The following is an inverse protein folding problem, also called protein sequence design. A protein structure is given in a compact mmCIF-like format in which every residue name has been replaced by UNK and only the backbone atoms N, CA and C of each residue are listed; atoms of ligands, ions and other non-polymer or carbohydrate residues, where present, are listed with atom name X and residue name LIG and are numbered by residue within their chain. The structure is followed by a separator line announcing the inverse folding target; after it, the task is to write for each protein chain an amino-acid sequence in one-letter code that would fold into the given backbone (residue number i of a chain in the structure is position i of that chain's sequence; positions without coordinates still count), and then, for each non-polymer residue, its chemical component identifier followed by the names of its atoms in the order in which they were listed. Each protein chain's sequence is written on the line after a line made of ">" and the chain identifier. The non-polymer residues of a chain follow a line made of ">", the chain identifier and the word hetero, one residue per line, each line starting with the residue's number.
data_IF_081211868524
#
_entry.id   IF_081211868524
#
_cell.length_a   1.000
_cell.length_b   1.000
_cell.length_c   1.000
_cell.angle_alpha   90.00
_cell.angle_beta   90.00
_cell.angle_gamma   90.00
#
_symmetry.space_group_name_H-M   'P 1'
#
loop_
_entity.id
_entity.type
_entity.pdbx_description
1 polymer ?
#
# COMPACT_ATOMS: atom_id res chain seq x y z
N UNK A 1 29.11 -9.21 -6.25
CA UNK A 1 28.19 -10.77 -6.21
C UNK A 1 28.32 -10.93 -7.28
N UNK A 2 28.75 -11.50 -8.58
CA UNK A 2 28.96 -11.24 -9.71
C UNK A 2 28.71 -12.98 -10.15
N UNK A 3 27.01 -13.05 -10.14
CA UNK A 3 26.91 -14.00 -10.87
C UNK A 3 25.92 -13.84 -11.56
N UNK A 4 26.27 -13.98 -13.05
CA UNK A 4 25.21 -14.32 -14.43
C UNK A 4 25.42 -12.69 -14.66
N UNK A 5 25.72 -12.65 -16.19
CA UNK A 5 25.28 -11.27 -16.58
C UNK A 5 24.05 -10.47 -16.53
N UNK A 6 24.11 -9.22 -16.72
CA UNK A 6 22.95 -8.28 -16.73
C UNK A 6 23.16 -8.36 -18.30
N UNK A 7 22.03 -9.77 -18.61
CA UNK A 7 21.22 -9.69 -20.03
C UNK A 7 20.14 -8.71 -20.03
N UNK A 8 21.12 -7.37 -21.03
CA UNK A 8 19.30 -6.27 -20.69
C UNK A 8 18.21 -6.60 -21.20
N UNK A 9 18.24 -7.75 -22.26
CA UNK A 9 17.26 -8.44 -22.72
C UNK A 9 16.26 -9.56 -22.19
N UNK A 10 16.63 -9.55 -20.64
CA UNK A 10 15.95 -10.73 -19.97
C UNK A 10 14.81 -9.36 -18.91
N UNK A 11 13.32 -9.69 -19.56
CA UNK A 11 12.43 -9.33 -18.30
C UNK A 11 12.33 -9.70 -16.90
N UNK A 12 12.83 -10.41 -16.53
CA UNK A 12 12.65 -10.90 -14.83
C UNK A 12 14.25 -10.12 -14.26
N UNK A 13 15.31 -10.24 -14.69
CA UNK A 13 16.78 -9.53 -14.34
C UNK A 13 16.35 -7.94 -14.15
N UNK A 14 15.47 -6.82 -15.25
CA UNK A 14 15.12 -5.85 -15.02
C UNK A 14 14.25 -5.53 -14.32
N UNK A 15 13.00 -6.69 -13.87
CA UNK A 15 12.20 -6.47 -12.76
C UNK A 15 12.92 -6.33 -11.30
N UNK A 16 13.62 -7.57 -11.40
CA UNK A 16 14.25 -7.97 -9.67
C UNK A 16 15.18 -6.67 -9.04
N UNK A 17 16.08 -6.20 -10.48
CA UNK A 17 16.90 -5.38 -10.17
C UNK A 17 15.91 -3.93 -9.87
N UNK A 18 14.85 -3.45 -10.60
CA UNK A 18 14.20 -2.41 -10.53
C UNK A 18 13.63 -2.30 -9.52
N UNK A 19 13.03 -3.72 -8.83
CA UNK A 19 12.49 -4.05 -7.12
C UNK A 19 13.69 -3.23 -6.14
N UNK A 20 14.95 -4.27 -6.54
CA UNK A 20 16.02 -3.50 -5.87
C UNK A 20 15.92 -2.47 -5.73
N UNK A 21 16.05 -1.38 -6.63
CA UNK A 21 16.56 -0.11 -7.44
C UNK A 21 15.12 0.36 -5.96
N UNK A 22 13.83 0.29 -6.17
CA UNK A 22 12.55 0.44 -5.56
C UNK A 22 13.00 0.89 -4.16
N UNK A 23 13.66 -0.34 -3.22
CA UNK A 23 14.05 -0.46 -1.69
C UNK A 23 15.13 0.10 -1.57
N UNK A 24 16.19 0.71 -1.99
CA UNK A 24 17.14 1.28 -1.99
C UNK A 24 16.85 3.27 -2.21
N UNK A 25 15.60 3.62 -3.03
CA UNK A 25 15.31 4.73 -3.03
C UNK A 25 15.82 5.22 -4.04
N UNK A 26 16.52 4.86 -5.15
CA UNK A 26 16.60 4.79 -6.50
C UNK A 26 15.87 4.72 -7.43
N UNK A 27 14.47 5.75 -7.02
CA UNK A 27 13.46 5.57 -7.54
C UNK A 27 13.47 5.83 -9.54
N UNK A 28 14.21 7.00 -9.60
CA UNK A 28 14.34 6.65 -11.16
C UNK A 28 15.19 5.97 -11.90
N UNK A 29 16.05 5.63 -11.36
CA UNK A 29 16.81 3.86 -12.29
C UNK A 29 16.14 2.69 -11.98
N UNK A 30 15.28 2.65 -11.24
CA UNK A 30 14.07 2.02 -11.30
C UNK A 30 12.92 1.77 -12.39
N UNK A 31 12.13 3.06 -12.28
CA UNK A 31 11.50 3.33 -14.14
C UNK A 31 12.47 2.84 -15.09
N UNK A 32 13.71 3.06 -15.35
CA UNK A 32 14.01 2.96 -16.35
C UNK A 32 14.45 1.22 -16.46
N UNK A 33 14.92 0.61 -15.54
CA UNK A 33 14.65 -1.18 -15.82
C UNK A 33 13.00 -1.48 -15.92
N UNK A 34 12.70 -1.13 -15.12
CA UNK A 34 10.76 -1.54 -14.96
C UNK A 34 10.55 -1.29 -16.40
N UNK A 35 10.27 -0.24 -17.17
CA UNK A 35 10.37 0.00 -18.52
C UNK A 35 10.88 -1.08 -19.21
N UNK A 36 12.20 -1.58 -19.24
CA UNK A 36 12.52 -2.28 -20.03
C UNK A 36 11.87 -3.94 -19.73
N UNK A 37 11.81 -4.19 -18.31
CA UNK A 37 11.17 -5.23 -17.93
C UNK A 37 10.05 -5.43 -18.88
N UNK A 38 9.17 -4.10 -18.56
CA UNK A 38 7.74 -4.02 -19.54
C UNK A 38 7.79 -4.09 -21.15
N UNK A 39 8.58 -3.74 -21.68
CA UNK A 39 9.01 -3.37 -23.07
C UNK A 39 9.00 -4.58 -23.72
N UNK A 40 9.88 -5.45 -23.02
CA UNK A 40 10.38 -7.29 -23.30
C UNK A 40 9.48 -8.07 -22.73
N UNK A 41 8.22 -8.09 -22.20
CA UNK A 41 7.48 -8.97 -21.67
C UNK A 41 6.23 -8.08 -21.18
N UNK A 42 5.16 -7.44 -21.72
CA UNK A 42 4.32 -6.31 -21.82
C UNK A 42 3.07 -6.84 -21.07
N UNK A 43 3.13 -8.35 -20.98
CA UNK A 43 1.86 -8.58 -20.10
C UNK A 43 2.21 -9.16 -18.81
N UNK A 44 3.39 -9.13 -17.97
CA UNK A 44 3.83 -9.11 -16.74
C UNK A 44 3.21 -7.79 -16.07
N UNK A 45 2.11 -8.91 -15.48
CA UNK A 45 1.88 -7.58 -14.43
C UNK A 45 2.56 -7.24 -13.27
N UNK A 46 3.75 -8.29 -12.75
CA UNK A 46 4.36 -7.60 -11.57
C UNK A 46 5.24 -6.38 -12.12
N UNK A 47 5.82 -6.72 -13.11
CA UNK A 47 6.54 -5.26 -13.92
C UNK A 47 5.66 -4.30 -13.96
N UNK A 48 4.46 -3.86 -14.66
CA UNK A 48 3.32 -3.08 -14.80
C UNK A 48 3.40 -2.18 -13.30
N UNK A 49 3.23 -3.27 -12.23
CA UNK A 49 2.40 -3.32 -10.53
C UNK A 49 3.64 -2.02 -9.89
N UNK A 50 5.32 -2.61 -10.33
CA UNK A 50 6.61 -2.45 -10.06
C UNK A 50 6.66 -1.04 -10.44
N UNK A 51 6.31 -0.76 -11.54
CA UNK A 51 6.85 0.49 -12.92
C UNK A 51 5.74 1.68 -12.10
N UNK A 52 4.07 1.44 -12.14
CA UNK A 52 3.45 1.99 -11.15
C UNK A 52 3.90 2.73 -10.11
N UNK A 53 3.81 1.83 -8.78
CA UNK A 53 5.01 2.06 -8.15
C UNK A 53 6.36 3.25 -8.00
N UNK A 54 6.86 2.98 -9.04
CA UNK A 54 8.09 3.83 -8.89
C UNK A 54 8.06 4.62 -9.64
N UNK A 55 7.17 5.31 -10.62
CA UNK A 55 6.53 6.09 -11.21
C UNK A 55 5.93 7.35 -9.72
N UNK A 56 5.10 6.32 -9.11
CA UNK A 56 4.33 7.19 -7.79
C UNK A 56 5.46 7.41 -6.55
N UNK A 57 6.46 6.89 -6.65
CA UNK A 57 7.57 7.60 -5.65
C UNK A 57 8.68 8.23 -5.92
N UNK A 58 8.97 8.38 -7.42
CA UNK A 58 9.82 9.81 -7.40
C UNK A 58 9.76 10.60 -6.82
N UNK A 59 10.52 11.99 -6.86
CA UNK A 59 10.43 13.32 -5.56
C UNK A 59 9.47 14.08 -6.61
N UNK A 60 9.10 14.22 -7.86
CA UNK A 60 8.69 14.52 -8.77
C UNK A 60 6.79 14.23 -8.46
N UNK A 61 6.83 12.84 -8.20
CA UNK A 61 5.69 12.10 -8.45
C UNK A 61 5.56 11.60 -10.12
N UNK A 62 5.08 11.22 -10.15
CA UNK A 62 4.69 10.47 -11.31
C UNK A 62 4.50 11.57 -12.60
N UNK A 63 4.50 12.73 -12.12
CA UNK A 63 4.18 13.81 -13.39
C UNK A 63 3.03 13.58 -14.59
N UNK A 64 3.31 13.74 -15.95
CA UNK A 64 2.65 13.41 -17.11
C UNK A 64 2.47 11.60 -16.79
N UNK A 65 3.18 11.04 -16.41
CA UNK A 65 2.60 9.59 -16.13
C UNK A 65 1.90 9.04 -15.35
N UNK A 66 0.96 10.17 -14.49
CA UNK A 66 0.23 9.89 -13.61
C UNK A 66 -0.87 8.45 -14.03
N UNK A 67 -1.56 8.59 -14.98
CA UNK A 67 -2.89 7.81 -15.45
C UNK A 67 -1.98 6.39 -15.69
N UNK A 68 -1.10 6.58 -16.70
CA UNK A 68 -0.43 5.35 -16.57
C UNK A 68 0.17 4.32 -15.33
N UNK A 69 0.92 5.02 -14.32
CA UNK A 69 0.64 4.57 -12.71
C UNK A 69 -0.35 4.24 -12.15
N UNK A 70 -1.33 5.03 -12.38
CA UNK A 70 -3.18 4.78 -11.29
C UNK A 70 -3.42 3.35 -12.62
N UNK A 71 -3.39 2.89 -13.70
CA UNK A 71 -3.90 1.87 -14.43
C UNK A 71 -2.78 0.80 -13.74
N UNK A 72 -1.42 0.80 -14.20
CA UNK A 72 -0.99 -0.01 -13.76
C UNK A 72 -0.98 -0.43 -12.03
N UNK A 73 -0.73 0.61 -11.02
CA UNK A 73 -1.53 -0.17 -9.86
C UNK A 73 -2.79 -0.61 -9.76
N UNK A 74 -3.66 -0.07 -10.25
CA UNK A 74 -5.14 -0.86 -10.32
C UNK A 74 -5.08 -1.92 -10.85
N UNK A 75 -4.56 -2.07 -12.06
CA UNK A 75 -4.57 -4.05 -12.74
C UNK A 75 -3.54 -4.54 -11.65
N UNK A 76 -3.15 -4.47 -10.68
CA UNK A 76 -2.09 -5.06 -9.14
C UNK A 76 -3.26 -5.36 -8.46
N UNK A 77 -4.34 -4.40 -8.47
CA UNK A 77 -5.26 -4.21 -7.38
C UNK A 77 -5.89 -5.86 -7.69
N UNK A 78 -6.49 -5.42 -9.24
CA UNK A 78 -7.35 -6.30 -9.59
C UNK A 78 -6.72 -8.11 -9.18
N UNK A 79 -5.79 -8.01 -9.84
CA UNK A 79 -4.86 -9.48 -9.55
C UNK A 79 -4.88 -10.04 -8.36
N UNK A 80 -4.37 -8.66 -7.42
CA UNK A 80 -4.64 -9.41 -6.02
C UNK A 80 -5.92 -10.03 -5.30
N UNK A 81 -6.68 -9.16 -5.99
CA UNK A 81 -8.45 -9.20 -5.44
C UNK A 81 -8.80 -10.99 -6.14
N UNK A 82 -8.46 -10.79 -6.66
CA UNK A 82 -8.67 -11.81 -8.11
C UNK A 82 -8.12 -13.39 -7.36
N UNK A 83 -6.89 -13.09 -7.23
CA UNK A 83 -5.92 -14.13 -6.42
C UNK A 83 -6.73 -14.73 -5.31
N UNK A 84 -7.04 -13.72 -4.12
CA UNK A 84 -7.60 -13.59 -3.25
C UNK A 84 -8.69 -14.57 -3.11
N UNK A 85 -9.75 -14.47 -4.14
CA UNK A 85 -10.85 -15.09 -4.49
C UNK A 85 -10.64 -16.42 -4.35
N UNK A 86 -9.84 -16.90 -5.61
CA UNK A 86 -9.65 -18.10 -5.86
C UNK A 86 -8.67 -18.58 -4.99
N UNK A 87 -7.75 -18.40 -3.96
CA UNK A 87 -7.67 -18.67 -2.54
C UNK A 87 -8.65 -19.20 -1.86
N UNK A 88 -9.69 -18.01 -1.44
CA UNK A 88 -10.78 -18.86 -1.03
C UNK A 88 -11.63 -19.90 -1.14
N UNK A 89 -12.01 -19.54 -2.70
CA UNK A 89 -12.84 -20.79 -3.26
C UNK A 89 -12.28 -21.96 -3.59
N UNK A 90 -10.46 -21.93 -3.61
CA UNK A 90 -10.24 -23.24 -3.62
C UNK A 90 -9.70 -24.05 -2.12
N UNK A 91 -10.22 -23.19 -1.03
CA UNK A 91 -9.92 -23.82 0.14
C UNK A 91 -10.36 -24.90 0.54
N UNK A 92 -11.65 -25.85 -0.44
CA UNK A 92 -11.39 -27.38 0.12
C UNK A 92 -11.40 -28.19 -0.98
N UNK A 93 -9.35 -27.87 -0.54
CA UNK A 93 -8.79 -29.45 -0.78
C UNK A 93 -7.96 -29.08 -2.15
N UNK A 94 -6.43 -29.57 -1.86
CA UNK A 94 -5.53 -29.76 -2.12
C UNK A 94 -3.97 -29.17 -2.10
N UNK A 95 -3.25 -29.56 -1.48
CA UNK A 95 -1.67 -29.36 -1.34
C UNK A 95 -0.89 -29.65 -2.44
N UNK A 96 -0.87 -28.77 -3.62
CA UNK A 96 -0.07 -28.58 -4.58
C UNK A 96 0.14 -27.66 -5.40
N UNK A 97 1.08 -26.59 -5.61
CA UNK A 97 1.27 -25.89 -7.00
C UNK A 97 3.11 -25.27 -6.89
N UNK A 98 4.44 -26.38 -6.80
CA UNK A 98 5.38 -24.93 -6.57
C UNK A 98 6.02 -24.54 -5.70
N UNK A 99 6.99 -24.67 -5.14
CA UNK A 99 7.65 -24.00 -4.81
C UNK A 99 8.50 -22.64 -5.15
N UNK A 100 7.56 -21.86 -5.83
CA UNK A 100 8.06 -20.27 -5.68
C UNK A 100 8.76 -20.28 -5.16
N UNK A 101 10.12 -19.34 -5.23
CA UNK A 101 10.67 -18.96 -4.22
C UNK A 101 9.90 -17.45 -3.43
N UNK A 102 9.74 -17.43 -2.24
CA UNK A 102 8.59 -17.02 -1.79
C UNK A 102 9.04 -15.08 -2.13
N UNK A 103 10.36 -14.96 -2.69
CA UNK A 103 11.34 -13.76 -3.18
C UNK A 103 10.41 -13.55 -4.56
N UNK A 104 10.01 -14.24 -5.41
CA UNK A 104 9.44 -14.19 -6.48
C UNK A 104 8.14 -13.42 -6.66
N UNK A 105 7.05 -13.82 -5.84
CA UNK A 105 5.94 -13.57 -5.31
C UNK A 105 6.09 -12.17 -4.91
N UNK A 106 5.81 -10.89 -6.11
CA UNK A 106 5.38 -9.90 -5.59
C UNK A 106 4.52 -9.38 -4.97
N UNK A 107 3.14 -10.31 -5.25
CA UNK A 107 1.54 -10.41 -4.88
C UNK A 107 1.09 -11.02 -3.56
N UNK A 108 2.60 -11.69 -2.82
CA UNK A 108 2.63 -12.29 -1.63
C UNK A 108 1.76 -11.37 -0.05
N UNK A 109 1.23 -11.51 0.32
CA UNK A 109 0.36 -10.79 1.49
C UNK A 109 1.60 -10.56 2.49
N UNK A 110 2.83 -10.36 2.45
CA UNK A 110 3.66 -9.68 3.20
C UNK A 110 4.47 -9.25 2.54
N UNK A 111 4.40 -8.63 1.49
CA UNK A 111 5.26 -7.82 0.65
C UNK A 111 4.87 -6.46 0.47
N UNK A 112 5.28 -5.32 1.44
CA UNK A 112 5.45 -3.79 1.56
C UNK A 112 4.98 -3.61 0.25
N UNK A 113 5.80 -3.40 -0.81
CA UNK A 113 5.85 -3.04 -2.45
C UNK A 113 4.24 -2.78 -2.71
N UNK A 114 3.50 -3.73 -2.72
CA UNK A 114 2.32 -4.22 -2.88
C UNK A 114 1.37 -3.11 -1.47
N UNK A 115 1.06 -3.16 -0.43
CA UNK A 115 0.67 -2.35 0.26
C UNK A 115 0.82 -0.79 0.19
N UNK A 116 1.80 -0.28 0.03
CA UNK A 116 2.48 0.81 -0.66
C UNK A 116 2.03 1.33 -1.89
N UNK A 117 2.02 0.18 -2.81
CA UNK A 117 1.67 0.73 -4.49
C UNK A 117 -0.25 1.02 -4.30
N UNK A 118 -0.66 0.05 -3.50
CA UNK A 118 -2.22 0.30 -3.10
C UNK A 118 -2.68 1.65 -2.43
N UNK A 119 -2.05 2.06 -1.73
CA UNK A 119 -1.60 3.24 -0.65
C UNK A 119 -1.51 4.56 -2.08
N UNK A 120 -0.46 4.28 -2.57
CA UNK A 120 -0.18 5.43 -3.82
C UNK A 120 -1.47 5.50 -4.34
N UNK A 121 -1.90 4.03 -4.92
CA UNK A 121 -2.90 4.11 -6.03
C UNK A 121 -4.72 5.15 -5.00
N UNK A 122 -4.65 4.78 -3.88
CA UNK A 122 -5.54 5.32 -3.06
C UNK A 122 -5.41 7.10 -2.93
N UNK A 123 -4.15 7.50 -2.84
CA UNK A 123 -3.47 8.58 -2.67
C UNK A 123 -3.86 9.61 -4.46
N UNK A 124 -3.49 8.95 -5.30
CA UNK A 124 -3.79 9.59 -6.51
C UNK A 124 -5.22 9.63 -7.20
N UNK A 125 -5.74 8.31 -6.76
CA UNK A 125 -6.96 8.74 -6.90
C UNK A 125 -8.08 9.04 -5.84
N UNK A 126 -7.41 10.07 -5.04
CA UNK A 126 -8.32 11.00 -4.05
C UNK A 126 -7.96 12.02 -4.69
N UNK A 127 -7.03 12.50 -5.72
CA UNK A 127 -6.58 13.44 -5.90
C UNK A 127 -7.20 13.79 -8.15
N UNK A 128 -7.53 12.57 -8.66
CA UNK A 128 -7.97 12.51 -9.82
C UNK A 128 -8.98 11.28 -9.74
N UNK A 129 -10.19 11.71 -9.88
CA UNK A 129 -11.29 10.99 -10.37
C UNK A 129 -11.06 10.34 -11.57
N UNK A 130 -10.89 8.86 -12.52
CA UNK A 130 -10.71 8.42 -13.11
C UNK A 130 -12.44 7.17 -13.22
N UNK A 131 -12.84 7.47 -14.07
CA UNK A 131 -14.15 6.43 -14.44
C UNK A 131 -13.74 4.86 -14.61
N UNK A 132 -14.80 4.01 -14.22
CA UNK A 132 -14.65 2.55 -14.42
C UNK A 132 -13.49 2.65 -13.35
N UNK A 133 -12.42 2.93 -12.41
CA UNK A 133 -12.25 2.78 -11.55
C UNK A 133 -12.65 2.41 -9.91
N UNK A 134 -11.97 1.83 -8.54
CA UNK A 134 -12.62 1.63 -7.47
C UNK A 134 -12.24 3.02 -7.12
N UNK A 135 -13.44 3.64 -6.55
CA UNK A 135 -13.18 4.80 -5.02
C UNK A 135 -11.74 4.52 -4.76
N UNK A 136 -11.37 6.23 -4.19
CA UNK A 136 -10.05 6.24 -3.37
C UNK A 136 -10.08 5.71 -1.68
N UNK A 137 -11.75 5.81 -1.77
CA UNK A 137 -12.25 5.35 -0.40
C UNK A 137 -12.15 3.54 -0.14
N UNK A 138 -12.28 3.26 -1.35
CA UNK A 138 -12.34 1.70 -1.49
C UNK A 138 -11.39 0.83 -1.63
N UNK A 139 -10.42 1.74 -2.29
CA UNK A 139 -8.83 1.09 -1.95
C UNK A 139 -8.34 0.99 -0.81
N UNK A 140 -8.33 2.62 -0.11
CA UNK A 140 -8.28 2.65 0.82
C UNK A 140 -8.29 1.03 2.08
N UNK A 141 -9.62 0.83 2.01
CA UNK A 141 -10.51 -0.25 2.90
C UNK A 141 -9.67 -1.31 2.34
N UNK A 142 -9.13 -1.74 1.29
CA UNK A 142 -8.40 -2.81 0.53
C UNK A 142 -7.07 -2.83 1.78
N UNK A 143 -6.28 -1.81 1.27
CA UNK A 143 -5.11 -1.38 1.97
C UNK A 143 -4.84 -1.23 3.10
N UNK A 144 -6.22 -0.75 4.25
CA UNK A 144 -5.98 -1.46 5.57
C UNK A 144 -6.17 -3.22 5.54
N UNK A 145 -7.31 -3.69 5.27
CA UNK A 145 -7.93 -4.92 5.43
C UNK A 145 -6.06 -5.38 4.69
N UNK A 146 -5.56 -5.64 3.86
CA UNK A 146 -4.57 -6.25 3.24
C UNK A 146 -3.12 -6.40 4.26
N UNK A 147 -3.15 -4.83 4.90
CA UNK A 147 -2.18 -4.20 6.42
C UNK A 147 -2.55 -5.05 7.40
N UNK A 148 -3.75 -5.39 8.13
CA UNK A 148 -4.34 -6.28 8.81
C UNK A 148 -3.98 -7.73 8.78
N UNK A 149 -4.52 -8.57 7.37
CA UNK A 149 -4.11 -9.24 7.37
C UNK A 149 -2.57 -9.85 7.34
N UNK A 150 -1.31 -9.12 7.05
CA UNK A 150 -0.22 -9.75 6.53
C UNK A 150 0.46 -9.02 7.87
N UNK A 151 -0.21 -8.30 9.10
CA UNK A 151 0.67 -7.88 10.51
C UNK A 151 -0.10 -9.43 11.27
N UNK A 152 -1.01 -9.82 10.80
CA UNK A 152 -1.76 -11.14 11.41
C UNK A 152 -0.33 -12.25 10.95
N UNK A 153 0.09 -12.33 9.95
CA UNK A 153 0.95 -13.44 9.49
C UNK A 153 1.90 -13.35 9.88
N UNK A 154 2.21 -12.16 10.73
CA UNK A 154 3.95 -11.29 10.80
C UNK A 154 3.92 -12.45 12.22
N UNK A 155 5.26 -13.42 12.40
CA UNK A 155 5.61 -13.59 13.47
C UNK A 155 6.80 -12.53 14.69
N UNK A 156 7.14 -11.94 14.07
CA UNK A 156 8.14 -11.19 14.43
C UNK A 156 7.83 -9.60 14.35
N UNK A 157 8.20 -8.96 15.35
CA UNK A 157 7.67 -7.33 15.55
C UNK A 157 8.82 -6.90 15.15
N UNK A 158 9.36 -6.72 13.61
CA UNK A 158 10.48 -6.25 13.69
C UNK A 158 10.75 -4.75 12.47
N UNK A 159 11.56 -4.50 11.59
CA UNK A 159 11.33 -3.32 10.94
C UNK A 159 10.30 -3.65 9.88
N UNK A 160 9.95 -4.74 9.15
CA UNK A 160 8.69 -4.68 8.26
C UNK A 160 7.57 -4.75 8.73
N UNK A 161 6.93 -5.24 9.89
CA UNK A 161 6.00 -5.33 11.04
C UNK A 161 5.63 -3.85 10.92
N UNK A 162 6.83 -2.82 11.52
CA UNK A 162 6.49 -1.49 12.37
C UNK A 162 6.35 -0.71 10.64
N UNK A 163 6.75 -0.98 9.44
CA UNK A 163 6.68 -0.51 8.32
C UNK A 163 4.99 -0.60 7.76
N UNK A 164 4.40 -1.98 7.84
CA UNK A 164 3.00 -2.00 7.62
C UNK A 164 2.17 -1.81 8.29
N UNK A 165 2.67 -1.79 9.99
CA UNK A 165 1.81 -0.47 11.00
C UNK A 165 1.42 0.41 9.93
N UNK A 166 2.61 1.43 10.24
CA UNK A 166 2.78 2.49 9.74
C UNK A 166 1.79 2.62 8.29
N UNK A 167 2.11 2.16 7.63
CA UNK A 167 1.02 2.29 6.24
C UNK A 167 -0.75 1.76 7.27
N UNK A 168 -0.94 1.25 7.20
CA UNK A 168 -1.88 0.88 8.26
C UNK A 168 -2.92 2.20 8.81
N UNK A 169 -2.11 2.55 9.88
CA UNK A 169 -2.19 4.00 10.18
C UNK A 169 -2.24 5.29 9.37
N UNK A 170 -1.34 4.95 8.47
CA UNK A 170 -1.30 5.83 7.24
C UNK A 170 -2.80 6.05 6.92
N UNK A 171 -3.15 4.64 6.34
CA UNK A 171 -4.50 4.50 5.33
C UNK A 171 -5.77 4.74 6.29
N UNK A 172 -6.31 4.46 7.46
CA UNK A 172 -6.94 4.69 8.65
C UNK A 172 -7.17 6.16 8.96
N UNK A 173 -6.17 6.67 8.72
CA UNK A 173 -6.09 8.13 9.34
C UNK A 173 -6.20 8.99 7.66
N UNK A 174 -6.50 8.55 6.22
CA UNK A 174 -6.49 8.85 4.88
C UNK A 174 -7.97 8.80 5.03
N UNK A 175 -8.55 7.48 5.58
CA UNK A 175 -10.10 7.06 5.84
C UNK A 175 -11.14 8.38 6.53
N UNK A 176 -10.33 8.64 7.65
CA UNK A 176 -10.96 9.52 8.33
C UNK A 176 -10.91 10.96 7.84
N UNK A 177 -10.04 10.76 6.89
CA UNK A 177 -10.31 12.87 6.27
C UNK A 177 -11.28 12.48 5.34
N UNK A 178 -11.42 11.31 4.39
CA UNK A 178 -12.18 11.22 3.77
C UNK A 178 -13.80 11.27 4.22
N UNK A 179 -13.90 10.68 5.23
CA UNK A 179 -15.28 10.69 6.10
C UNK A 179 -15.43 12.08 6.11
N UNK A 180 -14.86 13.14 7.36
CA UNK A 180 -15.05 13.95 7.57
C UNK A 180 -15.31 15.23 6.11
N UNK A 181 -14.05 14.87 5.12
CA UNK A 181 -15.34 15.72 4.02
C UNK A 181 -15.98 15.21 3.54
N UNK A 182 -16.79 14.38 3.24
CA UNK A 182 -17.79 13.69 2.68
C UNK A 182 -18.82 14.11 3.27
N UNK A 183 -18.87 15.00 4.74
CA UNK A 183 -20.07 15.76 5.28
C UNK A 183 -21.15 14.55 5.62
N UNK A 184 -20.45 13.39 5.64
CA UNK A 184 -21.76 12.43 6.56
C UNK A 184 -22.13 12.29 7.27
N UNK A 185 -23.87 12.40 7.51
CA UNK A 185 -24.44 13.34 9.04
C UNK A 185 -24.24 12.45 10.21
N UNK A 186 -23.10 11.35 10.45
CA UNK A 186 -22.93 10.53 11.41
C UNK A 186 -22.10 10.55 12.06
N UNK A 187 -21.91 11.81 13.09
CA UNK A 187 -20.64 12.08 13.89
C UNK A 187 -20.04 11.24 14.99
N UNK A 188 -21.05 10.21 15.13
CA UNK A 188 -20.82 8.92 15.55
C UNK A 188 -19.74 8.08 15.11
N UNK A 189 -19.75 7.70 13.61
CA UNK A 189 -18.63 6.85 13.10
C UNK A 189 -17.29 7.76 12.96
N UNK A 190 -17.14 9.00 12.82
CA UNK A 190 -16.22 9.87 12.61
C UNK A 190 -15.71 10.11 14.06
N UNK A 191 -15.94 9.88 15.01
CA UNK A 191 -15.75 9.93 16.48
C UNK A 191 -15.15 8.71 16.76
N UNK A 192 -15.93 7.81 16.43
CA UNK A 192 -15.66 6.00 16.90
C UNK A 192 -14.27 5.47 16.09
N UNK A 193 -14.14 6.13 15.12
CA UNK A 193 -12.75 6.04 14.10
C UNK A 193 -11.73 6.32 14.62
N UNK A 194 -12.04 7.92 15.01
CA UNK A 194 -10.87 8.74 15.80
C UNK A 194 -10.61 7.68 17.15
N UNK A 195 -11.07 7.58 17.94
CA UNK A 195 -11.13 6.54 19.14
C UNK A 195 -10.17 5.35 18.93
N UNK A 196 -10.62 4.34 17.68
CA UNK A 196 -9.88 3.38 17.55
C UNK A 196 -8.37 3.61 16.84
N UNK A 197 -8.32 4.68 16.01
CA UNK A 197 -6.99 5.12 15.54
C UNK A 197 -5.91 5.46 16.30
N UNK A 198 -6.60 6.14 18.08
CA UNK A 198 -5.86 6.19 18.76
C UNK A 198 -5.67 5.32 19.85
N UNK A 199 -6.26 4.12 20.00
CA UNK A 199 -6.07 3.04 20.45
C UNK A 199 -5.16 2.57 19.77
N UNK A 200 -5.34 2.29 18.40
CA UNK A 200 -4.17 1.83 17.40
C UNK A 200 -2.78 2.39 17.27
N UNK A 201 -2.31 4.06 17.33
CA UNK A 201 -1.36 4.43 18.04
C UNK A 201 -0.99 4.15 19.31
N UNK A 202 -1.91 4.21 20.21
CA UNK A 202 -1.34 3.57 22.01
C UNK A 202 -0.66 2.23 21.82
N UNK A 203 -0.76 1.35 21.10
CA UNK A 203 -1.03 0.04 21.18
C UNK A 203 0.00 -0.47 20.35
N UNK A 204 0.76 0.17 19.49
CA UNK A 204 1.66 0.78 18.18
C UNK A 204 3.21 0.02 18.69
N UNK A 205 3.67 -0.89 17.80
CA UNK A 205 5.30 -1.55 17.96
C UNK A 205 6.14 -0.21 17.21
N UNK A 206 5.50 0.85 16.61
CA UNK A 206 6.63 1.71 15.97
C UNK A 206 7.08 3.02 16.94
N UNK A 207 8.99 2.98 16.70
CA UNK A 207 9.13 4.07 17.38
C UNK A 207 8.44 5.30 17.58
N UNK A 208 7.90 5.89 19.18
CA UNK A 208 7.72 7.50 19.57
C UNK A 208 8.00 8.36 18.89
N UNK A 209 8.77 8.81 17.48
CA UNK A 209 8.89 9.49 16.94
C UNK A 209 8.38 10.54 16.64
N UNK A 210 8.45 12.10 15.96
CA UNK A 210 7.93 13.56 15.74
C UNK A 210 6.32 12.93 14.76
N UNK A 211 6.72 11.38 13.71
CA UNK A 211 5.59 11.63 12.51
C UNK A 211 4.79 10.87 13.73
N UNK A 212 4.88 9.88 14.24
CA UNK A 212 3.58 9.01 14.84
C UNK A 212 2.87 9.78 15.93
N UNK A 213 3.91 11.04 16.88
CA UNK A 213 3.02 12.05 17.38
C UNK A 213 2.21 12.92 16.47
N UNK A 214 3.04 13.53 15.44
CA UNK A 214 2.56 14.06 14.73
C UNK A 214 1.12 13.67 14.88
N UNK A 215 1.11 12.56 14.09
CA UNK A 215 -0.28 11.54 13.55
C UNK A 215 -1.35 11.66 14.69
N UNK A 216 -1.14 11.55 15.95
CA UNK A 216 -1.89 11.16 17.37
C UNK A 216 -2.46 13.02 17.40
N UNK A 217 -1.52 13.80 17.27
CA UNK A 217 -1.99 15.30 17.38
C UNK A 217 -3.17 15.50 16.42
N UNK A 218 -3.24 15.12 15.36
CA UNK A 218 -4.00 15.73 14.49
C UNK A 218 -5.25 14.70 14.96
N UNK A 219 -5.26 13.60 14.95
CA UNK A 219 -6.66 12.65 15.50
C UNK A 219 -7.06 13.21 16.35
N UNK A 220 -6.49 13.59 17.54
CA UNK A 220 -7.02 14.24 18.40
C UNK A 220 -7.67 16.04 18.85
N UNK A 221 -7.00 16.70 17.35
CA UNK A 221 -7.19 17.69 17.09
C UNK A 221 -8.72 17.47 16.84
N UNK A 222 -9.03 16.74 15.77
CA UNK A 222 -10.22 16.09 14.90
C UNK A 222 -11.34 16.19 16.36
N UNK A 223 -10.84 14.89 17.03
CA UNK A 223 -11.83 14.48 17.89
C UNK A 223 -12.26 15.49 18.85
N UNK A 224 -11.31 16.32 19.20
CA UNK A 224 -11.77 18.11 19.90
C UNK A 224 -12.54 18.55 19.28
N UNK A 225 -12.40 18.43 17.58
CA UNK A 225 -13.44 19.94 17.18
C UNK A 225 -14.79 19.50 17.08
N UNK A 226 -14.93 17.60 17.31
CA UNK A 226 -16.26 17.05 17.39
C UNK A 226 -16.69 17.00 18.68
N UNK A 227 -15.91 16.62 19.99
CA UNK A 227 -16.69 16.42 20.97
C UNK A 227 -15.63 17.06 21.80
N UNK A 228 -15.71 18.89 22.43
CA UNK A 228 -14.78 19.37 23.05
C UNK A 228 -14.72 18.53 24.58
N UNK A 229 -15.89 18.18 24.57
CA UNK A 229 -15.88 18.49 26.25
C UNK A 229 -16.03 16.90 26.77
N UNK A 230 -15.18 16.31 25.59
CA UNK A 230 -14.62 14.38 26.53
C UNK A 230 -13.27 14.45 26.57
N UNK A 231 -13.31 13.79 27.61
CA UNK A 231 -11.46 13.83 28.53
C UNK A 231 -10.57 12.74 27.57
N UNK A 232 -11.46 11.82 27.05
CA UNK A 232 -10.56 11.30 25.97
C UNK A 232 -10.05 11.60 24.63
N UNK A 233 -10.77 13.26 24.16
CA UNK A 233 -10.51 13.37 22.99
C UNK A 233 -9.03 14.18 23.06
N UNK A 234 -8.19 14.07 24.21
CA UNK A 234 -7.11 14.77 24.23
C UNK A 234 -5.86 13.89 24.32
N UNK A 235 -6.02 12.29 24.20
CA UNK A 235 -5.23 11.35 24.33
C UNK A 235 -5.21 10.35 22.99
#
# INVERSE_FOLDING_TARGET
>A
MDAVTTDPNNHLCNLHLGRMLIERGDHKEAVERLQQAVGLKPTSAEARFLLGLALCMQDSGPGDRADEAINFLHEGLEQLLLRRQTEADTSVITPSSSTNLHAEDIFRLTNIQVIRGLHMLADNLKMKKIEGMRSSKDVYHCVCLHAGMALCSLYHRGPLFQQIEWLLLDAHYALLEIMISELLSDTVWIEQRCRYLSAMIRASTITRDNKLLSLQEKVSQKLVTLNPCNSESLY
#
